data_IF_725471522984
#
_entry.id   IF_725471522984
#
_cell.length_a   1.000
_cell.length_b   1.000
_cell.length_c   1.000
_cell.angle_alpha   90.00
_cell.angle_beta   90.00
_cell.angle_gamma   90.00
#
_symmetry.space_group_name_H-M   'P 1'
#
loop_
_entity.id
_entity.type
_entity.pdbx_description
1 polymer ?
#
# COMPACT_ATOMS: atom_id res chain seq x y z
N UNK A 1 44.62 63.33 12.36
CA UNK A 1 45.77 64.42 11.26
C UNK A 1 47.33 63.51 11.83
N UNK A 2 47.61 62.98 10.53
CA UNK A 2 47.49 62.43 9.43
C UNK A 2 48.59 61.64 9.29
N UNK A 3 48.14 60.44 8.63
CA UNK A 3 48.08 59.59 6.94
C UNK A 3 47.32 57.93 7.39
N UNK A 4 47.14 58.21 6.01
CA UNK A 4 46.53 56.54 5.82
C UNK A 4 47.54 55.57 5.66
N UNK A 5 47.65 54.33 5.86
CA UNK A 5 48.29 53.24 5.51
C UNK A 5 47.30 53.07 4.38
N UNK A 6 48.22 52.08 3.44
CA UNK A 6 47.97 51.45 2.08
C UNK A 6 47.95 50.31 2.11
N UNK A 7 46.89 49.63 1.66
CA UNK A 7 47.19 48.48 0.73
C UNK A 7 47.23 47.03 1.26
N UNK A 8 46.60 46.20 0.79
CA UNK A 8 46.78 44.87 0.18
C UNK A 8 47.56 43.51 1.35
N UNK A 9 46.56 43.17 2.05
CA UNK A 9 46.70 41.63 2.62
C UNK A 9 45.64 41.12 1.63
N UNK A 10 46.62 40.04 0.46
CA UNK A 10 45.85 39.24 0.06
C UNK A 10 46.63 38.17 0.10
N UNK A 11 46.78 36.88 0.63
CA UNK A 11 47.14 35.22 0.13
C UNK A 11 48.69 35.02 -0.06
N UNK A 12 49.29 34.93 1.35
CA UNK A 12 50.41 34.13 0.96
C UNK A 12 49.93 33.00 2.27
N UNK A 13 49.02 32.12 2.07
CA UNK A 13 49.41 30.73 2.72
C UNK A 13 50.18 29.97 1.49
N UNK A 14 51.68 29.45 1.91
CA UNK A 14 52.36 29.00 1.14
C UNK A 14 51.42 27.70 0.18
N UNK A 15 51.77 27.64 -0.84
CA UNK A 15 50.86 26.67 -1.84
C UNK A 15 52.06 25.76 -1.56
N UNK A 16 51.61 24.34 -1.19
CA UNK A 16 52.07 23.53 -1.35
C UNK A 16 52.35 22.68 -2.55
N UNK A 17 53.18 22.97 -3.51
CA UNK A 17 53.86 22.49 -4.60
C UNK A 17 53.62 21.03 -4.89
N UNK A 18 52.38 20.76 -5.26
CA UNK A 18 52.02 19.30 -5.83
C UNK A 18 53.03 18.26 -6.52
N UNK A 19 54.62 18.41 -6.61
CA UNK A 19 55.38 17.98 -7.19
C UNK A 19 56.94 18.08 -6.17
N UNK A 20 56.65 18.02 -5.10
CA UNK A 20 57.88 17.81 -4.36
C UNK A 20 58.33 16.43 -3.97
N UNK A 21 56.84 15.56 -4.41
CA UNK A 21 57.46 13.88 -4.35
C UNK A 21 58.18 13.37 -5.70
N UNK A 22 59.03 13.25 -5.73
CA UNK A 22 59.95 12.79 -6.66
C UNK A 22 59.43 11.08 -6.94
N UNK A 23 59.07 11.09 -8.04
CA UNK A 23 59.05 9.21 -7.98
C UNK A 23 60.61 8.07 -7.93
N UNK A 24 60.32 7.63 -6.82
CA UNK A 24 61.69 6.99 -7.02
C UNK A 24 60.85 6.19 -7.71
N UNK A 25 62.13 5.47 -8.23
CA UNK A 25 62.50 4.29 -8.90
C UNK A 25 62.37 2.65 -8.10
N UNK A 26 63.01 3.07 -7.26
CA UNK A 26 62.86 1.92 -6.26
C UNK A 26 61.98 1.70 -5.30
N UNK A 27 60.30 2.26 -5.41
CA UNK A 27 59.65 2.85 -4.42
C UNK A 27 58.93 1.52 -5.30
N UNK A 28 59.31 -0.02 -4.47
CA UNK A 28 57.99 -0.95 -4.80
C UNK A 28 56.54 -0.26 -4.75
N UNK A 29 56.30 -0.42 -5.89
CA UNK A 29 54.40 -0.60 -6.05
C UNK A 29 53.79 -1.64 -4.84
N UNK A 30 53.83 -0.88 -3.47
CA UNK A 30 52.70 -2.40 -3.53
C UNK A 30 51.44 -1.73 -4.25
N UNK A 31 51.30 -3.15 -4.75
CA UNK A 31 50.08 -3.49 -5.54
C UNK A 31 48.90 -2.16 -5.35
N UNK A 32 48.53 -1.01 -5.85
CA UNK A 32 47.47 -0.65 -5.03
C UNK A 32 46.71 -1.20 -5.11
N UNK A 33 45.87 -1.31 -3.60
CA UNK A 33 44.70 -2.72 -2.94
C UNK A 33 43.44 -2.24 -4.35
N UNK A 34 43.51 -3.68 -4.93
CA UNK A 34 42.51 -3.80 -6.25
C UNK A 34 41.27 -2.36 -5.45
N UNK A 35 40.99 -1.74 -6.21
CA UNK A 35 40.13 -0.91 -5.83
C UNK A 35 38.59 -1.78 -6.16
N UNK A 36 38.24 -1.97 -5.17
CA UNK A 36 36.89 -3.13 -4.79
C UNK A 36 36.27 -1.88 -5.52
N UNK A 37 35.93 -1.84 -6.83
CA UNK A 37 34.96 -1.18 -8.04
C UNK A 37 33.75 -2.35 -7.36
N UNK A 38 33.26 -1.32 -6.01
CA UNK A 38 31.89 -2.46 -6.19
C UNK A 38 30.63 -1.89 -6.91
N UNK A 39 30.61 -3.03 -8.11
CA UNK A 39 29.31 -2.46 -9.20
C UNK A 39 28.16 -2.18 -7.88
N UNK A 40 27.99 -1.33 -8.61
CA UNK A 40 26.47 -0.39 -8.54
C UNK A 40 25.32 -1.75 -8.71
N UNK A 41 24.50 -2.47 -7.45
CA UNK A 41 24.05 -3.47 -7.66
C UNK A 41 22.49 -3.24 -8.79
N UNK A 42 22.92 -4.26 -9.50
CA UNK A 42 22.18 -4.07 -10.78
C UNK A 42 20.78 -4.20 -10.29
N UNK A 43 20.42 -3.11 -11.14
CA UNK A 43 18.30 -2.94 -10.82
C UNK A 43 17.41 -3.94 -10.40
N UNK A 44 17.28 -4.32 -9.55
CA UNK A 44 16.52 -5.43 -9.30
C UNK A 44 15.03 -5.22 -10.00
N UNK A 45 14.75 -5.67 -10.90
CA UNK A 45 13.63 -5.98 -12.40
C UNK A 45 12.47 -6.80 -11.61
N UNK A 46 11.52 -5.98 -10.92
CA UNK A 46 10.16 -6.05 -10.18
C UNK A 46 9.82 -7.37 -10.74
N UNK A 47 9.73 -8.84 -10.48
CA UNK A 47 9.16 -10.00 -10.62
C UNK A 47 8.08 -10.24 -11.06
N UNK A 48 7.48 -10.21 -12.11
CA UNK A 48 5.50 -10.16 -11.94
C UNK A 48 5.01 -10.82 -11.74
N UNK A 49 5.77 -11.86 -11.97
CA UNK A 49 5.18 -13.13 -11.30
C UNK A 49 4.47 -13.62 -9.70
N UNK A 50 5.46 -12.17 -8.93
CA UNK A 50 4.94 -12.43 -7.76
C UNK A 50 3.71 -11.18 -7.20
N UNK A 51 3.17 -10.41 -8.37
CA UNK A 51 2.46 -9.58 -8.24
C UNK A 51 0.68 -10.75 -8.72
N UNK A 52 0.85 -11.29 -9.95
CA UNK A 52 0.40 -12.63 -10.41
C UNK A 52 -0.18 -13.66 -9.15
N UNK A 53 1.06 -13.96 -8.25
CA UNK A 53 0.69 -15.38 -7.61
C UNK A 53 -0.22 -14.66 -6.14
N UNK A 54 0.03 -13.52 -5.71
CA UNK A 54 -0.80 -12.66 -4.67
C UNK A 54 -2.18 -12.09 -4.72
N UNK A 55 -2.43 -12.09 -6.50
CA UNK A 55 -3.80 -11.79 -7.01
C UNK A 55 -4.57 -12.96 -7.38
N UNK A 56 -4.30 -14.09 -7.71
CA UNK A 56 -4.45 -15.43 -7.95
C UNK A 56 -4.71 -16.10 -6.08
N UNK A 57 -4.20 -15.64 -5.11
CA UNK A 57 -4.18 -16.32 -3.42
C UNK A 57 -5.38 -15.42 -3.17
N UNK A 58 -5.13 -14.23 -3.51
CA UNK A 58 -6.42 -13.41 -2.87
C UNK A 58 -8.00 -13.56 -3.43
N UNK A 59 -7.94 -13.85 -4.64
CA UNK A 59 -9.05 -15.13 -5.23
C UNK A 59 -9.73 -16.02 -5.43
N UNK A 60 -8.49 -16.51 -4.82
CA UNK A 60 -9.12 -17.85 -4.63
C UNK A 60 -9.59 -17.73 -3.23
N UNK A 61 -8.64 -17.45 -2.08
CA UNK A 61 -9.34 -16.93 -0.96
C UNK A 61 -10.70 -16.27 -0.74
N UNK A 62 -10.85 -15.24 -1.74
CA UNK A 62 -12.02 -14.74 -1.75
C UNK A 62 -13.44 -15.76 -1.97
N UNK A 63 -12.71 -16.51 -3.03
CA UNK A 63 -13.69 -17.99 -3.47
C UNK A 63 -14.21 -18.74 -2.21
N UNK A 64 -13.11 -19.36 -1.43
CA UNK A 64 -13.23 -20.23 -0.82
C UNK A 64 -14.13 -19.30 0.79
N UNK A 65 -13.94 -18.36 1.04
CA UNK A 65 -14.59 -17.12 1.91
C UNK A 65 -16.51 -17.17 1.19
N UNK A 66 -16.86 -16.86 0.39
CA UNK A 66 -17.91 -17.22 -0.21
C UNK A 66 -18.55 -18.43 -0.22
N UNK A 67 -17.86 -19.56 -0.58
CA UNK A 67 -18.17 -20.55 -0.41
C UNK A 67 -18.90 -21.19 1.24
N UNK A 68 -17.78 -20.81 1.83
CA UNK A 68 -17.97 -20.78 3.55
C UNK A 68 -19.36 -20.03 3.86
N UNK A 69 -19.32 -18.64 3.52
CA UNK A 69 -20.60 -17.55 4.09
C UNK A 69 -21.46 -18.35 3.73
N UNK A 70 -22.15 -18.83 1.98
CA UNK A 70 -23.08 -19.17 1.23
C UNK A 70 -23.37 -20.46 2.33
N UNK A 71 -22.24 -21.76 2.16
CA UNK A 71 -22.88 -22.64 3.35
C UNK A 71 -23.33 -22.46 4.82
N UNK A 72 -22.60 -21.30 5.61
CA UNK A 72 -22.57 -21.39 6.72
C UNK A 72 -24.49 -20.71 6.81
N UNK A 73 -24.77 -19.51 5.64
CA UNK A 73 -26.06 -19.60 5.87
C UNK A 73 -27.05 -20.26 5.33
N UNK A 74 -26.76 -21.50 4.18
CA UNK A 74 -27.82 -21.94 3.93
C UNK A 74 -27.90 -23.27 5.36
N UNK A 75 -27.30 -23.29 5.84
CA UNK A 75 -27.37 -24.90 6.75
C UNK A 75 -27.75 -23.59 7.74
N UNK A 76 -27.60 -22.80 8.46
CA UNK A 76 -28.49 -21.62 9.18
C UNK A 76 -30.00 -21.63 9.05
N UNK A 77 -29.95 -21.41 7.75
CA UNK A 77 -31.85 -21.35 7.40
C UNK A 77 -32.29 -22.89 7.05
N UNK A 78 -31.74 -23.37 6.93
CA UNK A 78 -32.34 -24.98 7.51
C UNK A 78 -32.50 -25.55 8.55
N UNK A 79 -31.35 -25.14 9.80
CA UNK A 79 -31.99 -25.22 11.02
C UNK A 79 -31.64 -24.08 12.32
N UNK A 80 -33.32 -23.63 11.53
CA UNK A 80 -33.27 -22.32 12.82
C UNK A 80 -33.15 -22.55 14.10
N UNK A 81 -33.86 -23.46 14.58
CA UNK A 81 -33.82 -23.55 16.42
C UNK A 81 -32.18 -24.45 16.58
N UNK A 82 -31.30 -24.55 16.19
CA UNK A 82 -30.25 -26.08 16.39
C UNK A 82 -29.54 -25.13 17.34
N UNK A 83 -28.77 -26.14 18.53
CA UNK A 83 -28.32 -25.06 19.78
C UNK A 83 -26.70 -24.73 19.38
N UNK A 84 -26.29 -25.66 18.04
CA UNK A 84 -25.12 -24.77 17.33
C UNK A 84 -24.87 -23.99 16.36
N UNK A 85 -26.32 -22.99 16.29
CA UNK A 85 -26.26 -22.79 15.42
C UNK A 85 -25.49 -21.13 15.35
N UNK A 86 -24.99 -20.63 16.66
CA UNK A 86 -23.98 -19.66 16.66
C UNK A 86 -22.44 -20.39 16.13
N UNK A 87 -22.31 -21.40 16.70
CA UNK A 87 -20.81 -22.06 15.89
C UNK A 87 -20.68 -21.68 14.47
N UNK A 88 -22.09 -21.78 13.84
CA UNK A 88 -21.63 -21.98 12.43
C UNK A 88 -21.98 -20.46 11.80
N UNK A 89 -22.41 -19.38 12.32
CA UNK A 89 -22.76 -18.13 12.15
C UNK A 89 -21.21 -17.56 12.39
N UNK A 90 -20.47 -18.28 13.50
CA UNK A 90 -18.86 -17.11 13.31
C UNK A 90 -18.03 -18.20 12.45
N UNK A 91 -18.15 -18.81 11.67
CA UNK A 91 -17.25 -19.95 10.83
C UNK A 91 -16.97 -18.84 10.05
N UNK A 92 -17.62 -18.62 9.45
CA UNK A 92 -17.04 -16.98 8.26
C UNK A 92 -16.08 -16.30 8.29
N UNK A 93 -16.15 -16.17 10.34
CA UNK A 93 -15.20 -14.71 10.73
C UNK A 93 -13.51 -15.11 10.18
N UNK A 94 -13.18 -16.24 10.72
CA UNK A 94 -11.50 -17.12 10.24
C UNK A 94 -11.42 -16.95 9.08
N UNK A 95 -11.85 -17.41 7.44
CA UNK A 95 -11.51 -17.33 6.60
C UNK A 95 -11.98 -15.58 5.97
N UNK A 96 -12.88 -14.65 6.55
CA UNK A 96 -12.73 -13.50 5.87
C UNK A 96 -11.63 -12.45 6.74
N UNK A 97 -11.24 -13.01 7.86
CA UNK A 97 -9.99 -12.20 8.95
C UNK A 97 -8.27 -12.88 7.31
N UNK A 98 -8.41 -14.11 7.26
CA UNK A 98 -7.45 -14.27 5.94
C UNK A 98 -7.25 -13.54 4.84
N UNK A 99 -8.69 -13.40 4.57
CA UNK A 99 -8.47 -12.73 3.17
C UNK A 99 -8.59 -10.87 3.63
N UNK A 100 -8.56 -10.45 4.71
CA UNK A 100 -8.53 -9.36 4.88
C UNK A 100 -7.06 -9.34 5.08
N UNK A 101 -6.29 -10.41 5.97
CA UNK A 101 -4.50 -9.52 5.51
C UNK A 101 -4.17 -9.99 4.68
N UNK A 102 -4.50 -10.88 3.01
CA UNK A 102 -3.90 -10.51 2.14
C UNK A 102 -4.69 -9.83 1.29
N UNK A 103 -5.92 -8.99 1.41
CA UNK A 103 -6.02 -7.77 0.83
C UNK A 103 -5.22 -6.78 1.40
N UNK A 104 -4.62 -6.50 2.71
CA UNK A 104 -3.85 -5.36 3.60
C UNK A 104 -2.56 -5.47 2.49
N UNK A 105 -2.02 -6.53 2.40
CA UNK A 105 -0.73 -7.27 1.97
C UNK A 105 -1.03 -6.73 0.25
N UNK A 106 -1.99 -7.27 -0.07
CA UNK A 106 -1.58 -6.73 -1.51
C UNK A 106 -1.68 -5.16 -1.94
N UNK A 107 -2.55 -4.36 -1.10
CA UNK A 107 -2.71 -3.00 -1.11
C UNK A 107 -1.56 -2.34 -0.89
N UNK A 108 -0.83 -2.63 -0.07
CA UNK A 108 0.54 -2.17 0.17
C UNK A 108 1.61 -2.55 -1.00
N UNK A 109 1.40 -3.60 -1.48
CA UNK A 109 2.52 -3.98 -2.55
C UNK A 109 2.01 -2.75 -4.15
N UNK A 110 0.85 -2.32 -3.62
CA UNK A 110 0.09 -0.95 -5.16
C UNK A 110 1.60 -0.02 -5.17
N UNK A 111 1.60 0.44 -6.48
CA UNK A 111 2.38 1.64 -6.66
C UNK A 111 1.75 2.80 -6.21
N UNK A 112 2.31 3.75 -6.78
CA UNK A 112 1.31 5.43 -5.87
C UNK A 112 0.76 5.74 -6.35
N UNK A 113 0.38 5.55 -7.80
CA UNK A 113 -0.69 5.77 -8.92
C UNK A 113 -2.10 5.16 -8.42
N UNK A 114 -1.89 3.89 -8.31
CA UNK A 114 -2.41 3.13 -7.90
C UNK A 114 -3.17 3.26 -6.24
N UNK A 115 -2.03 3.54 -5.38
CA UNK A 115 -2.73 3.85 -3.97
C UNK A 115 -3.26 4.75 -4.03
N UNK A 116 -3.09 5.95 -4.43
CA UNK A 116 -4.03 7.31 -4.67
C UNK A 116 -5.51 6.93 -5.49
N UNK A 117 -5.62 5.84 -5.90
CA UNK A 117 -6.65 5.83 -6.85
C UNK A 117 -7.59 5.18 -5.61
N UNK A 118 -6.72 4.03 -5.30
CA UNK A 118 -7.87 3.64 -3.96
C UNK A 118 -8.04 3.98 -2.82
N UNK A 119 -7.00 5.30 -2.75
CA UNK A 119 -7.59 5.98 -1.32
C UNK A 119 -8.56 7.16 -1.73
N UNK A 120 -8.88 7.54 -2.97
CA UNK A 120 -9.68 8.38 -2.94
C UNK A 120 -10.76 7.61 -3.58
N UNK A 121 -11.50 6.11 -4.23
CA UNK A 121 -12.12 5.76 -3.74
C UNK A 121 -12.67 5.15 -2.38
N UNK A 122 -11.54 4.71 -1.67
CA UNK A 122 -12.48 4.51 -0.64
C UNK A 122 -12.86 5.99 0.60
N UNK A 123 -12.55 7.12 0.43
CA UNK A 123 -13.61 8.17 1.06
C UNK A 123 -14.39 8.34 -0.10
N UNK A 124 -14.70 8.29 -1.34
CA UNK A 124 -15.50 8.34 -1.88
C UNK A 124 -16.78 7.03 -1.58
N UNK A 125 -16.25 5.98 -0.91
CA UNK A 125 -17.39 5.11 -1.17
C UNK A 125 -17.78 5.08 0.34
N UNK A 126 -16.86 6.10 1.53
CA UNK A 126 -17.32 5.75 2.86
C UNK A 126 -18.49 6.80 2.89
N UNK A 127 -17.87 8.22 2.16
CA UNK A 127 -18.79 9.45 2.35
C UNK A 127 -20.34 9.51 1.57
N UNK A 128 -19.73 8.43 0.34
CA UNK A 128 -21.33 7.72 -0.25
C UNK A 128 -22.30 7.38 0.78
N UNK A 129 -21.58 6.01 1.10
CA UNK A 129 -22.21 5.18 2.17
C UNK A 129 -22.74 5.41 3.42
N UNK A 130 -22.52 6.28 4.02
CA UNK A 130 -23.04 7.05 5.15
C UNK A 130 -23.99 8.03 4.96
N UNK A 131 -23.94 8.98 3.43
CA UNK A 131 -24.75 9.34 3.00
C UNK A 131 -26.24 8.68 2.92
N UNK A 132 -25.84 7.60 1.78
CA UNK A 132 -27.19 6.89 1.80
C UNK A 132 -27.98 6.48 2.76
N UNK A 133 -27.23 5.68 4.27
CA UNK A 133 -27.12 5.12 5.48
C UNK A 133 -27.95 6.28 6.08
N UNK A 134 -27.66 7.08 6.16
CA UNK A 134 -28.07 8.49 7.09
C UNK A 134 -29.43 9.08 6.46
N UNK A 135 -29.56 9.35 5.42
CA UNK A 135 -30.71 9.49 4.45
C UNK A 135 -31.51 8.29 4.32
N UNK A 136 -31.51 7.07 4.49
CA UNK A 136 -32.48 5.66 4.47
C UNK A 136 -32.59 5.82 6.30
N UNK A 137 -32.11 6.02 7.10
CA UNK A 137 -32.51 6.31 8.42
C UNK A 137 -33.38 7.16 9.11
N UNK A 138 -33.26 8.40 8.37
CA UNK A 138 -34.17 9.61 8.30
C UNK A 138 -35.29 9.07 7.84
N UNK A 139 -35.38 7.90 6.50
CA UNK A 139 -36.59 7.60 6.21
C UNK A 139 -37.74 6.84 7.22
N UNK A 140 -36.60 5.71 7.94
CA UNK A 140 -37.25 4.59 8.67
C UNK A 140 -37.73 5.81 9.85
N UNK A 141 -37.39 6.64 10.26
CA UNK A 141 -38.12 7.36 11.28
C UNK A 141 -39.41 8.06 10.61
N UNK A 142 -39.75 7.87 9.15
CA UNK A 142 -41.05 8.22 8.77
C UNK A 142 -41.95 7.18 8.58
N UNK A 143 -41.03 5.84 9.36
CA UNK A 143 -42.12 4.88 8.88
C UNK A 143 -41.58 3.21 7.74
N UNK A 144 -40.85 4.24 6.93
CA UNK A 144 -40.01 2.70 6.21
C UNK A 144 -39.59 1.90 6.84
N UNK A 145 -39.31 0.21 6.07
CA UNK A 145 -38.44 -0.98 7.13
C UNK A 145 -37.60 -0.40 7.54
N UNK A 146 -37.04 -1.59 8.89
CA UNK A 146 -35.91 -1.40 9.52
C UNK A 146 -34.82 -1.98 8.06
N UNK A 147 -33.67 -1.44 8.23
CA UNK A 147 -32.51 -2.17 7.42
C UNK A 147 -31.61 -2.83 8.19
N UNK A 148 -31.62 -4.42 7.58
CA UNK A 148 -29.86 -4.54 8.27
C UNK A 148 -28.52 -4.63 8.02
N UNK A 149 -28.02 -3.88 8.89
CA UNK A 149 -26.89 -3.08 8.74
C UNK A 149 -25.76 -4.23 8.24
N UNK A 150 -26.15 -5.45 7.96
CA UNK A 150 -25.71 -6.62 6.90
C UNK A 150 -25.44 -6.36 5.54
N UNK A 151 -26.03 -5.02 5.09
CA UNK A 151 -26.34 -4.28 4.01
C UNK A 151 -25.20 -2.89 3.70
N UNK A 152 -24.65 -2.73 4.65
CA UNK A 152 -23.95 -1.37 4.80
C UNK A 152 -22.66 -2.06 4.24
N UNK A 153 -21.95 -2.99 4.32
CA UNK A 153 -20.89 -3.18 4.03
C UNK A 153 -20.91 -3.52 3.06
N UNK A 154 -21.75 -4.29 1.88
CA UNK A 154 -22.08 -4.72 0.82
C UNK A 154 -21.99 -3.28 -0.44
N UNK A 155 -22.50 -2.72 0.09
CA UNK A 155 -23.38 -1.00 0.01
C UNK A 155 -21.47 -0.41 -0.32
N UNK A 156 -20.86 -0.27 0.51
CA UNK A 156 -19.44 0.26 0.29
C UNK A 156 -18.50 -0.25 -0.34
N UNK A 157 -18.70 -1.77 -0.35
CA UNK A 157 -17.70 -2.48 -1.50
C UNK A 157 -18.33 -2.08 -2.91
N UNK A 158 -19.51 -1.80 -3.01
CA UNK A 158 -19.68 -1.68 -4.58
C UNK A 158 -19.38 -0.27 -4.58
N UNK A 159 -19.89 0.80 -4.21
CA UNK A 159 -19.32 1.82 -4.22
C UNK A 159 -17.89 2.05 -4.58
N UNK A 160 -16.80 1.39 -3.30
CA UNK A 160 -15.81 1.05 -3.77
C UNK A 160 -15.28 0.69 -5.13
N UNK A 161 -15.87 -0.30 -5.18
CA UNK A 161 -15.98 -0.57 -6.94
C UNK A 161 -16.20 0.02 -7.89
N UNK A 162 -17.19 0.88 -7.97
CA UNK A 162 -17.62 2.20 -8.39
C UNK A 162 -16.37 3.30 -8.93
N UNK A 163 -16.24 3.75 -7.46
CA UNK A 163 -15.28 4.75 -7.48
C UNK A 163 -13.64 4.37 -7.84
N UNK A 164 -13.49 3.19 -7.43
CA UNK A 164 -11.88 2.60 -8.33
C UNK A 164 -11.86 3.00 -9.68
N UNK A 165 -13.39 2.13 -10.53
CA UNK A 165 -13.34 2.26 -12.21
C UNK A 165 -13.73 3.73 -12.29
N UNK A 166 -14.47 4.53 -11.92
CA UNK A 166 -14.51 5.90 -12.17
C UNK A 166 -12.81 6.51 -12.13
N UNK A 167 -11.91 6.69 -11.02
CA UNK A 167 -10.83 7.33 -11.03
C UNK A 167 -10.12 6.38 -11.64
N UNK A 168 -9.98 5.33 -11.92
CA UNK A 168 -8.94 4.44 -12.96
C UNK A 168 -8.91 5.36 -14.64
N UNK A 169 -9.92 5.20 -14.64
CA UNK A 169 -10.66 5.73 -15.81
C UNK A 169 -10.21 7.14 -16.23
N UNK A 170 -10.31 8.18 -14.92
CA UNK A 170 -9.99 9.71 -15.19
C UNK A 170 -8.68 9.93 -15.21
N UNK A 171 -7.34 8.66 -14.71
CA UNK A 171 -6.38 8.95 -14.77
C UNK A 171 -5.16 8.05 -16.03
N UNK A 172 -6.17 7.74 -17.20
CA UNK A 172 -5.65 7.53 -18.34
C UNK A 172 -5.87 8.41 -18.89
#
# INVERSE_FOLDING_TARGET
MTDQEPDTQPLEAPIESLYTHPASPFLRTEASAVAHVEMPALPQVPTTWSAYRTQIEFGLAMVAYLMILVGSVTVLQANPTAPWRYVVAVLPVVPAGLTLTIFVRALSRLDELQKRIQMQAFGFSLGATALLTFGYGFLEGVGMPHLSWTYVLPLMAILWGVGTAFFTLRYR
#
